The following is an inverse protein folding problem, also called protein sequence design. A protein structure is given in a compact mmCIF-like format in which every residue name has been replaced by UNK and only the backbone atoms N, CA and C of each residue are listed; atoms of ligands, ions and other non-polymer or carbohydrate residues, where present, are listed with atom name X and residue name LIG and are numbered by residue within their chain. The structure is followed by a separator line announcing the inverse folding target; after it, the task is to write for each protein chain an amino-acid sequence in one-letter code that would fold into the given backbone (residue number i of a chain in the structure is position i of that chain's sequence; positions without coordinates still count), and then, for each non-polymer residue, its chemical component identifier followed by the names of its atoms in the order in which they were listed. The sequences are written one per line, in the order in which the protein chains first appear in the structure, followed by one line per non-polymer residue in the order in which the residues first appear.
data_IF_963060412368
#
_entry.id   IF_963060412368
#
_cell.length_a   1.000
_cell.length_b   1.000
_cell.length_c   1.000
_cell.angle_alpha   90.00
_cell.angle_beta   90.00
_cell.angle_gamma   90.00
#
_symmetry.space_group_name_H-M   'P 1'
#
loop_
_entity.id
_entity.type
_entity.pdbx_description
1 polymer ?
#
# COMPACT_ATOMS: atom_id res chain seq x y z
N UNK A 1 -11.99 -10.47 -19.19
CA UNK A 1 -12.55 -11.45 -17.40
C UNK A 1 -13.26 -10.51 -16.46
N UNK A 2 -13.39 -9.30 -16.03
CA UNK A 2 -13.71 -8.43 -15.38
C UNK A 2 -15.32 -8.52 -14.83
N UNK A 3 -15.91 -8.27 -16.04
CA UNK A 3 -17.14 -8.07 -16.57
C UNK A 3 -17.84 -9.40 -16.08
N UNK A 4 -17.79 -10.85 -16.59
CA UNK A 4 -18.63 -11.74 -16.34
C UNK A 4 -18.30 -11.80 -15.04
N UNK A 5 -16.57 -11.84 -14.35
CA UNK A 5 -17.14 -12.20 -13.10
C UNK A 5 -17.78 -10.97 -11.90
N UNK A 6 -17.91 -9.97 -12.44
CA UNK A 6 -19.25 -8.94 -12.21
C UNK A 6 -20.50 -8.97 -11.98
N UNK A 7 -20.82 -10.21 -13.12
CA UNK A 7 -21.91 -10.23 -13.75
C UNK A 7 -22.38 -11.48 -12.47
N UNK A 8 -20.98 -12.59 -12.48
CA UNK A 8 -21.70 -14.02 -11.70
C UNK A 8 -21.56 -13.38 -10.30
N UNK A 9 -21.29 -12.87 -9.79
CA UNK A 9 -21.50 -12.22 -8.00
C UNK A 9 -22.76 -11.47 -8.14
N UNK A 10 -23.14 -10.38 -9.50
CA UNK A 10 -23.96 -9.93 -9.25
C UNK A 10 -25.93 -11.36 -9.37
N UNK A 11 -25.96 -12.18 -10.01
CA UNK A 11 -26.39 -12.72 -9.93
C UNK A 11 -26.40 -13.59 -8.55
N UNK A 12 -25.41 -14.00 -8.09
CA UNK A 12 -25.29 -14.28 -6.79
C UNK A 12 -26.24 -13.69 -5.71
N UNK A 13 -26.02 -12.41 -5.48
CA UNK A 13 -26.36 -11.86 -4.24
C UNK A 13 -27.99 -11.53 -4.93
N UNK A 14 -28.63 -11.61 -6.14
CA UNK A 14 -29.96 -11.36 -6.54
C UNK A 14 -31.04 -12.63 -7.21
N UNK A 15 -30.23 -13.80 -6.58
CA UNK A 15 -31.14 -14.91 -6.70
C UNK A 15 -31.85 -15.10 -5.42
N UNK A 16 -31.58 -13.81 -4.30
CA UNK A 16 -32.91 -13.59 -3.31
C UNK A 16 -33.83 -12.67 -3.58
N UNK A 17 -34.20 -12.47 -4.91
CA UNK A 17 -35.48 -11.61 -5.78
C UNK A 17 -35.62 -12.18 -6.86
N UNK A 18 -37.64 -12.08 -6.80
CA UNK A 18 -38.05 -12.62 -8.05
C UNK A 18 -37.86 -12.73 -9.22
N UNK A 19 -36.94 -11.24 -9.20
CA UNK A 19 -36.82 -11.19 -11.11
C UNK A 19 -35.42 -11.30 -11.36
N UNK A 20 -34.99 -11.88 -12.47
CA UNK A 20 -33.48 -12.24 -13.11
C UNK A 20 -33.42 -11.37 -14.15
N UNK A 21 -32.83 -10.19 -13.76
CA UNK A 21 -32.83 -9.35 -14.68
C UNK A 21 -31.73 -10.19 -15.82
N UNK A 22 -32.06 -10.02 -17.38
CA UNK A 22 -31.10 -10.57 -18.71
C UNK A 22 -29.83 -10.01 -18.29
N UNK A 23 -28.61 -10.50 -18.57
CA UNK A 23 -27.51 -10.23 -18.88
C UNK A 23 -26.75 -8.82 -19.62
N UNK A 24 -28.04 -8.86 -20.57
CA UNK A 24 -27.91 -7.51 -21.59
C UNK A 24 -28.54 -6.10 -20.76
N UNK A 25 -29.36 -6.24 -19.65
CA UNK A 25 -29.70 -5.17 -18.69
C UNK A 25 -28.61 -4.97 -17.35
N UNK A 26 -28.37 -6.07 -17.44
CA UNK A 26 -26.85 -5.41 -16.01
C UNK A 26 -26.04 -5.06 -17.01
N UNK A 27 -25.31 -5.13 -18.40
CA UNK A 27 -24.52 -4.65 -18.78
C UNK A 27 -24.72 -3.00 -19.18
N UNK A 28 -26.42 -3.03 -19.44
CA UNK A 28 -26.81 -1.26 -20.10
C UNK A 28 -26.94 -0.59 -18.55
N UNK A 29 -27.29 -1.10 -17.52
CA UNK A 29 -26.95 -0.43 -16.49
C UNK A 29 -26.11 -0.20 -15.41
N UNK A 30 -24.75 -1.16 -15.79
CA UNK A 30 -23.45 -0.77 -15.47
C UNK A 30 -22.71 0.09 -16.63
N UNK A 31 -23.09 0.38 -17.99
CA UNK A 31 -22.56 1.20 -19.06
C UNK A 31 -22.94 2.77 -18.13
N UNK A 32 -24.20 2.56 -18.07
CA UNK A 32 -24.93 3.96 -17.56
C UNK A 32 -24.09 4.45 -16.31
N UNK A 33 -24.47 3.84 -15.58
CA UNK A 33 -23.54 4.02 -13.87
C UNK A 33 -22.06 4.71 -14.12
N UNK A 34 -21.24 3.82 -15.21
CA UNK A 34 -19.79 3.89 -15.65
C UNK A 34 -20.14 5.60 -16.34
N UNK A 35 -20.66 5.91 -16.77
CA UNK A 35 -20.73 7.02 -17.62
C UNK A 35 -21.13 8.06 -16.74
N UNK A 36 -22.09 7.53 -15.69
CA UNK A 36 -22.80 8.96 -14.78
C UNK A 36 -21.61 8.80 -13.41
N UNK A 37 -20.40 8.51 -13.76
CA UNK A 37 -19.53 8.83 -12.50
C UNK A 37 -19.14 9.73 -13.05
N UNK A 38 -18.73 10.70 -11.99
CA UNK A 38 -18.17 11.89 -12.04
C UNK A 38 -16.58 12.20 -10.85
N UNK A 39 -16.00 13.00 -10.91
CA UNK A 39 -14.56 12.74 -10.15
C UNK A 39 -15.15 12.65 -8.62
N UNK A 40 -15.91 13.24 -8.32
CA UNK A 40 -16.61 12.89 -6.57
C UNK A 40 -16.63 11.44 -6.28
N UNK A 41 -17.02 11.05 -7.15
CA UNK A 41 -17.41 9.37 -6.73
C UNK A 41 -16.16 8.62 -6.35
N UNK A 42 -15.19 9.09 -7.04
CA UNK A 42 -13.21 8.44 -6.20
C UNK A 42 -13.22 8.96 -5.26
N UNK A 43 -13.98 10.21 -4.87
CA UNK A 43 -13.26 10.67 -3.23
C UNK A 43 -14.52 10.16 -2.21
N UNK A 44 -15.63 9.07 -2.46
CA UNK A 44 -16.90 9.62 -1.95
C UNK A 44 -16.68 7.66 -0.68
N UNK A 45 -15.58 7.36 -0.95
CA UNK A 45 -15.07 5.94 -0.17
C UNK A 45 -14.57 6.30 1.74
N UNK A 46 -15.14 7.75 1.48
CA UNK A 46 -14.55 7.65 3.61
C UNK A 46 -15.63 8.42 4.27
N UNK A 47 -17.29 8.83 3.72
CA UNK A 47 -18.05 8.97 4.27
C UNK A 47 -19.17 8.29 4.52
N UNK A 48 -19.38 7.51 5.73
CA UNK A 48 -20.07 7.11 6.18
C UNK A 48 -19.78 6.08 7.63
N UNK A 49 -19.79 6.10 9.07
CA UNK A 49 -20.74 7.49 9.74
C UNK A 49 -20.46 7.27 10.31
N UNK A 50 -20.90 8.38 11.62
CA UNK A 50 -20.52 8.80 12.98
C UNK A 50 -19.49 8.73 14.05
N UNK A 51 -18.82 9.76 14.03
CA UNK A 51 -18.82 10.03 15.57
C UNK A 51 -17.28 10.98 15.58
N UNK A 52 -17.17 11.83 16.10
CA UNK A 52 -16.15 12.69 15.95
C UNK A 52 -15.46 13.10 14.85
N UNK A 53 -16.02 14.61 14.48
CA UNK A 53 -14.69 15.05 14.17
C UNK A 53 -13.19 15.40 14.72
N UNK A 54 -12.64 14.20 13.90
CA UNK A 54 -11.11 14.98 13.73
C UNK A 54 -10.72 15.04 12.90
N UNK A 55 -10.72 16.54 12.68
CA UNK A 55 -10.45 17.08 11.06
C UNK A 55 -8.54 15.74 11.25
N UNK A 56 -8.64 15.02 10.38
CA UNK A 56 -8.05 14.27 9.58
C UNK A 56 -7.26 15.13 8.40
N UNK A 57 -7.32 16.09 8.58
CA UNK A 57 -5.81 16.86 7.72
C UNK A 57 -5.57 15.89 6.90
N UNK A 58 -5.11 15.24 6.33
CA UNK A 58 -3.94 14.79 5.65
C UNK A 58 -2.82 15.30 5.78
N UNK A 59 -2.29 15.19 6.74
CA UNK A 59 -0.87 15.56 7.60
C UNK A 59 -0.05 15.66 6.44
N UNK A 60 0.18 16.84 5.22
CA UNK A 60 0.24 16.76 4.38
C UNK A 60 1.76 16.44 4.28
N UNK A 61 2.54 14.71 4.34
CA UNK A 61 4.18 14.57 4.92
C UNK A 61 4.57 16.31 4.63
N UNK A 62 5.10 16.45 5.71
CA UNK A 62 5.70 18.07 5.63
C UNK A 62 6.97 17.89 5.18
N UNK A 63 7.16 17.27 4.18
CA UNK A 63 8.55 17.38 3.52
C UNK A 63 8.77 15.74 2.28
N UNK A 64 8.87 16.07 1.15
CA UNK A 64 9.17 15.61 -0.31
C UNK A 64 9.68 14.06 0.33
N UNK A 65 8.48 13.19 0.82
CA UNK A 65 8.80 11.59 1.03
C UNK A 65 8.12 10.91 -0.25
N UNK A 66 8.96 11.02 -1.71
CA UNK A 66 8.68 10.31 -2.27
C UNK A 66 9.73 9.14 -2.38
N UNK A 67 8.96 8.18 -2.86
CA UNK A 67 9.97 6.82 -2.96
C UNK A 67 10.25 6.79 -4.19
N UNK A 68 11.49 6.45 -4.31
CA UNK A 68 12.36 6.23 -5.62
C UNK A 68 12.75 4.92 -5.57
N UNK A 69 12.64 4.29 -6.88
CA UNK A 69 13.30 2.82 -7.23
C UNK A 69 14.56 3.11 -7.12
N UNK A 70 15.04 1.84 -6.21
CA UNK A 70 17.01 1.54 -6.14
C UNK A 70 16.99 1.39 -7.78
N UNK A 71 18.32 1.76 -8.38
CA UNK A 71 19.36 1.78 -9.69
C UNK A 71 20.30 0.68 -9.36
N UNK A 72 20.69 0.04 -8.13
CA UNK A 72 21.57 -0.56 -7.83
C UNK A 72 21.30 -2.33 -8.28
N UNK A 73 21.73 -2.99 -9.43
CA UNK A 73 21.47 -4.26 -9.36
C UNK A 73 22.45 -5.51 -8.80
N UNK A 74 22.01 -6.81 -8.99
CA UNK A 74 22.70 -7.91 -8.57
C UNK A 74 22.63 -8.63 -9.33
N UNK A 75 23.92 -8.95 -9.60
CA UNK A 75 23.98 -10.48 -10.76
C UNK A 75 23.14 -11.88 -9.83
N UNK A 76 22.77 -12.42 -10.66
CA UNK A 76 22.31 -13.57 -9.86
C UNK A 76 22.62 -15.08 -11.03
N UNK A 77 23.33 -15.46 -10.92
CA UNK A 77 23.69 -16.65 -11.83
C UNK A 77 23.77 -16.32 -13.69
N UNK A 78 24.69 -15.20 -13.61
CA UNK A 78 24.51 -14.04 -15.11
C UNK A 78 23.47 -13.24 -15.54
N UNK A 79 22.12 -13.18 -14.07
CA UNK A 79 21.10 -12.58 -14.41
C UNK A 79 21.29 -11.12 -13.82
N UNK A 80 21.13 -10.58 -14.51
CA UNK A 80 21.14 -8.90 -13.61
C UNK A 80 19.59 -8.76 -13.21
N UNK A 81 19.59 -8.60 -11.83
CA UNK A 81 18.27 -8.44 -11.28
C UNK A 81 18.51 -7.26 -10.32
N UNK A 82 17.23 -6.31 -10.37
CA UNK A 82 17.09 -5.63 -9.20
C UNK A 82 17.62 -5.36 -8.10
N UNK A 83 18.07 -5.07 -7.57
CA UNK A 83 18.30 -5.17 -5.78
C UNK A 83 17.44 -4.77 -4.97
N UNK A 84 16.88 -6.13 -4.47
CA UNK A 84 16.18 -6.02 -3.66
C UNK A 84 16.29 -6.05 -2.08
N UNK A 85 15.73 -4.47 -1.42
CA UNK A 85 16.78 -4.94 0.01
C UNK A 85 15.29 -4.68 1.08
N UNK A 86 15.07 -5.04 2.39
CA UNK A 86 14.54 -5.25 3.40
C UNK A 86 13.97 -4.05 3.40
N UNK A 87 12.11 -4.28 3.12
CA UNK A 87 11.35 -2.79 4.05
C UNK A 87 11.52 -2.73 5.51
N UNK A 88 11.89 -1.76 6.20
CA UNK A 88 11.84 -0.83 7.29
C UNK A 88 10.29 -1.69 8.21
N UNK A 89 9.28 -1.11 7.50
CA UNK A 89 8.09 -1.94 8.19
C UNK A 89 7.93 -3.17 8.24
N UNK A 90 8.20 -3.81 7.04
CA UNK A 90 7.55 -5.19 7.03
C UNK A 90 9.01 -6.26 7.75
N UNK A 91 9.67 -5.21 7.97
CA UNK A 91 10.82 -6.21 9.19
C UNK A 91 10.23 -6.31 10.37
N UNK A 92 9.77 -5.38 10.90
CA UNK A 92 8.62 -5.42 12.53
C UNK A 92 7.48 -5.86 12.72
N UNK A 93 6.64 -5.66 11.56
CA UNK A 93 5.71 -6.68 11.30
C UNK A 93 5.66 -8.02 10.67
N UNK A 94 6.95 -8.12 10.83
CA UNK A 94 7.18 -9.74 9.89
C UNK A 94 6.47 -10.63 10.93
N UNK A 95 5.13 -12.25 10.95
CA UNK A 95 5.00 -12.77 11.57
C UNK A 95 6.38 -13.62 11.80
N UNK A 96 5.76 -14.25 13.42
CA UNK A 96 6.63 -14.83 14.31
C UNK A 96 6.65 -15.81 13.18
N UNK A 97 8.07 -16.58 13.28
CA UNK A 97 8.88 -17.64 13.12
C UNK A 97 9.13 -17.82 11.28
N UNK A 98 8.70 -16.50 10.55
CA UNK A 98 9.89 -16.14 9.62
C UNK A 98 11.13 -15.84 9.34
N UNK A 99 12.03 -16.17 8.91
CA UNK A 99 13.23 -15.51 8.83
C UNK A 99 13.30 -13.91 8.54
N UNK A 100 12.52 -13.58 7.53
CA UNK A 100 13.03 -12.31 7.01
C UNK A 100 11.75 -11.68 6.54
N UNK A 101 11.63 -10.15 6.62
CA UNK A 101 10.45 -9.33 6.29
C UNK A 101 10.37 -8.93 4.88
N UNK A 102 9.09 -8.76 4.25
CA UNK A 102 8.91 -8.11 2.85
C UNK A 102 10.07 -7.26 2.46
N UNK A 103 10.85 -7.38 1.44
CA UNK A 103 11.39 -7.01 0.60
C UNK A 103 10.80 -6.01 -0.37
N UNK A 104 11.35 -4.71 -0.51
CA UNK A 104 10.74 -3.63 -1.79
C UNK A 104 12.28 -3.37 -2.84
N UNK A 105 12.12 -2.67 -3.60
CA UNK A 105 13.33 -1.97 -4.56
C UNK A 105 12.93 -0.71 -4.30
N UNK A 106 12.01 0.02 -3.63
CA UNK A 106 11.70 1.63 -3.54
C UNK A 106 12.62 2.31 -2.11
N UNK A 107 12.98 3.38 -2.20
CA UNK A 107 14.02 3.82 -0.87
C UNK A 107 12.97 5.50 -0.98
N UNK A 108 13.11 6.05 0.17
CA UNK A 108 12.97 7.55 0.73
C UNK A 108 14.30 7.99 0.26
N UNK A 109 14.53 8.84 -0.55
CA UNK A 109 15.67 9.68 -0.31
C UNK A 109 16.03 10.28 0.84
N UNK A 110 15.09 11.36 1.11
CA UNK A 110 14.58 12.40 2.36
C UNK A 110 15.10 11.33 3.46
N UNK A 111 14.54 10.74 3.49
CA UNK A 111 14.72 9.92 5.00
C UNK A 111 16.02 8.87 5.14
N UNK A 112 16.96 9.01 3.82
CA UNK A 112 17.77 7.96 3.83
C UNK A 112 18.87 9.33 4.21
N UNK A 113 18.53 10.16 3.98
CA UNK A 113 19.96 11.51 4.39
C UNK A 113 20.12 11.43 6.01
N UNK A 114 21.43 11.83 5.75
CA UNK A 114 22.21 11.51 7.34
C UNK A 114 21.91 9.89 7.79
N UNK A 115 21.08 9.30 7.15
CA UNK A 115 20.67 7.38 7.72
C UNK A 115 22.42 6.79 7.24
N UNK A 116 23.09 5.83 8.12
CA UNK A 116 23.93 4.82 7.95
C UNK A 116 23.48 3.86 6.54
N UNK A 117 22.52 3.52 6.32
CA UNK A 117 21.83 3.22 4.96
C UNK A 117 20.30 3.55 4.32
N UNK A 118 19.72 3.42 3.12
CA UNK A 118 19.11 3.40 2.65
C UNK A 118 17.74 3.19 3.51
N UNK A 119 17.01 4.04 3.10
CA UNK A 119 15.20 3.75 4.68
C UNK A 119 14.08 3.30 3.04
N UNK A 120 14.75 2.23 3.22
CA UNK A 120 13.47 0.98 2.13
C UNK A 120 12.48 0.62 2.50
N UNK A 121 11.31 1.15 1.68
CA UNK A 121 9.78 1.60 2.11
C UNK A 121 9.21 0.55 0.76
N UNK A 122 8.20 0.25 1.43
CA UNK A 122 7.12 -0.76 0.37
C UNK A 122 5.61 0.28 0.27
N UNK A 123 5.18 0.32 -0.87
CA UNK A 123 3.86 0.49 -1.01
C UNK A 123 2.38 -0.67 -0.48
N UNK A 124 2.82 -1.39 -0.28
CA UNK A 124 1.76 -2.24 0.40
C UNK A 124 0.59 -1.77 1.61
N UNK A 125 -0.07 -2.00 1.34
CA UNK A 125 -1.24 -2.08 2.68
C UNK A 125 -0.88 -2.94 3.90
N UNK A 126 -0.76 -2.60 4.85
CA UNK A 126 -0.66 -3.62 5.79
C UNK A 126 -2.29 -3.92 6.62
N UNK A 127 -2.86 -5.22 6.98
CA UNK A 127 -3.55 -5.22 7.58
C UNK A 127 -3.18 -5.54 9.11
N UNK A 128 -2.59 -4.45 9.39
CA UNK A 128 -2.47 -4.98 11.06
C UNK A 128 -3.37 -3.86 11.67
N UNK A 129 -3.79 -4.19 12.74
CA UNK A 129 -4.91 -3.73 13.87
C UNK A 129 -4.61 -2.15 14.48
N UNK A 130 -3.12 -1.44 14.24
CA UNK A 130 -2.83 -0.64 14.95
C UNK A 130 -3.20 0.57 13.76
N UNK A 131 -2.70 -0.28 12.45
CA UNK A 131 -2.47 0.48 10.79
C UNK A 131 -3.01 -0.13 10.04
N UNK A 132 -4.35 0.05 10.19
CA UNK A 132 -5.33 -0.84 8.75
C UNK A 132 -5.89 0.24 7.52
N UNK A 133 -5.20 -0.43 6.67
CA UNK A 133 -5.79 0.68 5.35
C UNK A 133 -4.16 1.28 5.21
N UNK A 134 -3.14 1.36 6.29
CA UNK A 134 -1.80 2.12 5.95
C UNK A 134 -0.53 1.19 4.95
N UNK A 135 0.16 1.85 4.08
CA UNK A 135 0.79 1.70 3.39
C UNK A 135 2.49 1.61 4.63
N UNK A 136 3.00 0.34 3.97
CA UNK A 136 4.21 0.83 4.40
C UNK A 136 5.15 2.46 4.54
N UNK A 137 4.84 2.73 3.79
CA UNK A 137 5.74 4.17 3.76
C UNK A 137 4.92 5.25 3.99
N UNK A 138 3.53 4.97 4.57
CA UNK A 138 2.58 5.81 4.97
C UNK A 138 3.00 5.48 6.70
N UNK A 139 3.19 4.17 7.09
CA UNK A 139 3.39 4.02 8.42
C UNK A 139 4.73 4.64 8.58
N UNK A 140 5.55 4.63 7.88
CA UNK A 140 7.26 4.81 7.90
C UNK A 140 6.92 6.62 8.50
N UNK A 141 6.25 6.90 7.89
CA UNK A 141 6.25 8.65 7.55
C UNK A 141 5.35 9.46 8.71
N UNK A 142 4.19 8.74 8.33
CA UNK A 142 3.46 9.58 9.59
C UNK A 142 3.38 8.45 11.24
N UNK A 143 3.12 7.19 11.24
CA UNK A 143 3.06 6.30 12.57
C UNK A 143 4.50 6.90 13.31
N UNK A 144 5.43 7.05 12.53
CA UNK A 144 7.15 6.48 13.02
C UNK A 144 7.32 7.68 13.36
N UNK A 145 7.14 9.05 12.51
CA UNK A 145 7.49 10.25 11.83
C UNK A 145 9.26 10.22 11.91
N UNK A 146 8.89 9.55 10.52
CA UNK A 146 10.64 9.19 9.80
C UNK A 146 11.15 8.34 10.85
N UNK A 147 11.10 7.78 11.47
CA UNK A 147 11.54 6.14 12.04
C UNK A 147 12.19 6.75 13.61
N UNK A 148 11.96 8.10 14.03
CA UNK A 148 11.82 8.36 15.01
C UNK A 148 11.13 7.35 16.02
N UNK A 149 10.18 6.87 15.83
CA UNK A 149 9.52 6.28 16.85
C UNK A 149 9.36 4.55 16.41
N UNK A 150 9.68 4.39 15.51
CA UNK A 150 10.39 3.00 15.07
C UNK A 150 10.69 2.02 15.82
N UNK A 151 9.33 0.36 15.85
CA UNK A 151 10.08 -0.31 17.40
C UNK A 151 11.56 -0.61 16.89
N UNK A 152 12.15 -0.47 18.43
CA UNK A 152 13.30 -0.55 18.41
C UNK A 152 13.63 -2.57 18.59
N UNK A 153 12.30 -3.15 19.18
CA UNK A 153 12.31 -4.67 19.30
C UNK A 153 12.36 -4.87 17.71
N UNK A 154 12.44 -4.77 16.87
CA UNK A 154 12.68 -5.37 15.33
C UNK A 154 14.07 -5.62 14.48
N UNK A 155 14.45 -6.32 14.18
CA UNK A 155 15.61 -6.40 13.78
C UNK A 155 15.71 -5.34 12.12
N UNK A 156 15.53 -4.08 12.58
CA UNK A 156 16.03 -3.46 11.83
C UNK A 156 17.32 -3.50 11.01
N UNK A 157 17.52 -3.94 10.04
CA UNK A 157 18.92 -3.87 9.33
C UNK A 157 19.12 -2.67 8.87
N UNK A 158 20.45 -1.79 9.43
CA UNK A 158 21.07 -0.44 9.16
C UNK A 158 21.98 -1.13 7.77
N UNK A 159 21.86 -1.59 6.74
CA UNK A 159 23.30 -1.63 6.03
C UNK A 159 23.38 -0.55 5.26
N UNK A 160 24.89 -0.36 5.50
CA UNK A 160 25.67 1.06 5.16
C UNK A 160 25.40 0.56 3.96
N UNK A 161 25.52 2.47 2.80
CA UNK A 161 26.26 2.25 1.67
C UNK A 161 27.90 1.80 1.52
N UNK A 162 27.73 0.31 0.92
CA UNK A 162 29.16 -0.06 1.00
C UNK A 162 29.63 1.53 -0.23
N UNK A 163 30.26 1.79 0.60
CA UNK A 163 31.64 2.73 -0.70
C UNK A 163 32.53 2.12 -1.22
N UNK A 164 31.75 2.39 -2.63
CA UNK A 164 32.83 1.37 -4.10
C UNK A 164 34.48 2.74 -3.98
#
# INVERSE_FOLDING_TARGET
MALVNAYVVYKCLWEKKPRKNSHFEFLARLHKQLIDQTEDCFTQTRAASGGQVVTETPSAVRGEHTLIQTTGFRMNNGVQRLRQRQCKVCSVYKPEGKKRGGTSTYYCPSCSQGKRGLVTLCNKVHGHANNEGLTCSQIWHMAWQNGEFAPKASHIRDRGRVAE
#
